data_IF_243974661746
#
_entry.id   IF_243974661746
#
_cell.length_a   1.000
_cell.length_b   1.000
_cell.length_c   1.000
_cell.angle_alpha   90.00
_cell.angle_beta   90.00
_cell.angle_gamma   90.00
#
_symmetry.space_group_name_H-M   'P 1'
#
loop_
_entity.id
_entity.type
_entity.pdbx_description
1 polymer ?
#
# COMPACT_ATOMS: atom_id res chain seq x y z
N UNK A 1 4.66 6.33 -26.53
CA UNK A 1 4.08 5.62 -25.77
C UNK A 1 3.47 6.54 -24.63
N UNK A 2 2.30 6.87 -24.28
CA UNK A 2 1.69 7.71 -23.41
C UNK A 2 0.42 6.74 -22.25
N UNK A 3 1.18 7.00 -20.67
CA UNK A 3 0.76 5.91 -19.74
C UNK A 3 -0.25 6.87 -19.23
N UNK A 4 -1.25 6.23 -18.80
CA UNK A 4 -2.24 6.73 -17.13
C UNK A 4 -2.41 6.07 -16.52
N UNK A 5 -2.19 6.24 -15.04
CA UNK A 5 -1.73 5.71 -14.05
C UNK A 5 -2.88 6.13 -12.93
N UNK A 6 -3.63 5.08 -12.79
CA UNK A 6 -4.77 4.69 -11.99
C UNK A 6 -5.09 5.06 -10.18
N UNK A 7 -3.99 4.66 -9.76
CA UNK A 7 -3.19 4.96 -8.18
C UNK A 7 -1.51 4.76 -8.44
N UNK A 8 -1.30 4.69 -7.13
CA UNK A 8 0.04 5.24 -6.70
C UNK A 8 1.05 3.83 -7.30
N UNK A 9 0.54 2.82 -6.79
CA UNK A 9 1.67 2.28 -7.42
C UNK A 9 1.99 1.79 -8.33
N UNK A 10 1.16 1.73 -9.04
CA UNK A 10 1.49 1.85 -10.95
C UNK A 10 2.31 3.09 -11.06
N UNK A 11 1.97 3.97 -10.60
CA UNK A 11 2.89 5.29 -11.40
C UNK A 11 4.53 5.29 -10.34
N UNK A 12 4.45 4.60 -9.21
CA UNK A 12 5.89 4.27 -8.61
C UNK A 12 6.79 3.68 -9.39
N UNK A 13 5.89 1.90 -9.29
CA UNK A 13 6.25 1.11 -10.78
C UNK A 13 6.72 1.76 -12.14
N UNK A 14 5.80 2.63 -12.89
CA UNK A 14 6.37 3.17 -14.00
C UNK A 14 7.60 4.06 -13.81
N UNK A 15 8.05 5.06 -12.73
CA UNK A 15 8.85 5.69 -12.57
C UNK A 15 10.25 4.86 -12.16
N UNK A 16 9.69 3.83 -11.51
CA UNK A 16 11.56 2.83 -11.35
C UNK A 16 11.49 2.39 -12.20
N UNK A 17 11.13 2.32 -13.40
CA UNK A 17 11.08 1.64 -14.83
C UNK A 17 11.76 2.55 -15.81
N UNK A 18 12.11 4.06 -15.08
CA UNK A 18 12.72 4.81 -15.82
C UNK A 18 12.00 5.34 -16.84
N UNK A 19 10.58 5.11 -16.65
CA UNK A 19 9.46 5.76 -17.63
C UNK A 19 8.77 6.56 -17.15
N UNK A 20 9.46 7.80 -15.98
CA UNK A 20 8.48 8.83 -15.64
C UNK A 20 8.08 10.06 -16.72
N UNK A 21 8.42 10.29 -17.63
CA UNK A 21 8.33 10.87 -18.48
C UNK A 21 7.07 10.54 -19.79
N UNK A 22 6.79 9.12 -19.54
CA UNK A 22 5.76 8.81 -20.29
C UNK A 22 4.25 8.97 -19.81
N UNK A 23 4.34 9.34 -18.34
CA UNK A 23 3.17 9.39 -17.74
C UNK A 23 2.47 10.20 -18.28
N UNK A 24 1.40 10.45 -18.60
CA UNK A 24 0.21 11.82 -18.82
C UNK A 24 -0.86 12.32 -17.94
N UNK A 25 -1.09 11.11 -17.30
CA UNK A 25 -2.24 11.37 -16.12
C UNK A 25 -2.06 10.38 -15.12
N UNK A 26 -2.26 11.08 -13.53
CA UNK A 26 -2.20 10.10 -12.36
C UNK A 26 -3.17 10.59 -11.73
N UNK A 27 -3.97 9.46 -10.42
CA UNK A 27 -4.34 9.34 -9.83
C UNK A 27 -3.89 10.66 -8.80
N UNK A 28 -5.28 11.03 -8.22
CA UNK A 28 -5.61 12.26 -7.17
C UNK A 28 -4.46 11.77 -6.04
N UNK A 29 -4.17 10.63 -5.46
CA UNK A 29 -2.93 10.24 -4.40
C UNK A 29 -1.34 10.17 -5.00
N UNK A 30 -1.36 10.41 -6.26
CA UNK A 30 -0.06 10.01 -6.73
C UNK A 30 0.72 11.08 -5.95
N UNK A 31 1.72 11.49 -5.38
CA UNK A 31 2.64 12.23 -4.85
C UNK A 31 4.51 11.39 -4.98
N UNK A 32 4.23 10.84 -5.25
CA UNK A 32 5.83 10.04 -5.99
C UNK A 32 6.10 9.76 -6.82
N UNK A 33 7.22 9.54 -7.71
CA UNK A 33 8.35 10.64 -7.73
C UNK A 33 7.66 11.67 -7.35
N UNK A 34 8.34 13.23 -6.88
CA UNK A 34 7.93 14.21 -6.93
C UNK A 34 7.47 15.46 -8.27
N UNK A 35 7.98 14.63 -9.46
CA UNK A 35 7.93 15.19 -11.12
C UNK A 35 6.68 15.08 -11.15
N UNK A 36 5.19 13.44 -10.83
CA UNK A 36 4.32 13.53 -11.49
C UNK A 36 3.02 14.46 -10.35
N UNK A 37 3.29 15.02 -9.51
CA UNK A 37 2.75 16.05 -9.04
C UNK A 37 2.23 17.05 -9.96
N UNK A 38 3.19 17.40 -10.71
CA UNK A 38 2.51 18.20 -12.03
C UNK A 38 1.37 17.84 -12.95
N UNK A 39 1.16 16.71 -12.68
CA UNK A 39 0.76 15.57 -13.83
C UNK A 39 -0.68 16.45 -13.93
N UNK A 40 -1.95 16.30 -14.78
CA UNK A 40 -3.11 15.96 -14.76
C UNK A 40 -3.50 14.41 -13.61
N UNK A 41 -4.47 15.05 -13.25
CA UNK A 41 -5.00 14.47 -12.18
C UNK A 41 -6.63 13.42 -12.69
N UNK A 42 -6.42 12.68 -13.51
CA UNK A 42 -7.67 11.45 -13.75
C UNK A 42 -8.37 10.90 -12.98
N UNK A 43 -8.38 11.18 -11.65
CA UNK A 43 -9.17 10.41 -10.55
C UNK A 43 -9.28 11.69 -9.22
N UNK A 44 -10.38 11.72 -8.82
CA UNK A 44 -11.33 12.12 -7.34
C UNK A 44 -11.70 11.24 -6.59
N UNK A 45 -11.82 11.59 -4.95
CA UNK A 45 -12.34 11.29 -4.04
C UNK A 45 -13.51 11.46 -3.86
N UNK A 46 -14.59 10.57 -3.78
CA UNK A 46 -16.23 10.73 -3.36
C UNK A 46 -15.99 11.43 -1.52
N UNK A 47 -14.63 11.07 -0.63
CA UNK A 47 -15.04 11.07 0.70
C UNK A 47 -13.86 11.87 0.90
N UNK A 48 -14.15 12.99 1.84
CA UNK A 48 -12.98 13.99 2.57
C UNK A 48 -12.11 13.56 3.30
N UNK A 49 -10.48 13.17 2.80
CA UNK A 49 -9.65 12.61 3.27
C UNK A 49 -9.14 13.41 4.62
N UNK A 50 -9.77 14.31 4.79
CA UNK A 50 -9.57 15.47 6.23
C UNK A 50 -10.17 14.33 7.08
N UNK A 51 -11.66 13.83 6.97
CA UNK A 51 -12.52 13.27 8.27
C UNK A 51 -11.51 12.38 9.27
N UNK A 52 -11.69 12.24 10.16
CA UNK A 52 -11.17 11.59 11.04
C UNK A 52 -11.34 10.07 10.84
N UNK A 53 -10.62 9.19 11.13
CA UNK A 53 -10.30 7.53 10.44
C UNK A 53 -11.57 6.49 10.66
N UNK A 54 -12.48 7.32 11.72
CA UNK A 54 -13.97 6.73 11.96
C UNK A 54 -15.00 7.22 11.29
N UNK A 55 -14.69 8.57 11.05
CA UNK A 55 -15.26 9.14 10.02
C UNK A 55 -15.73 8.72 8.58
N UNK A 56 -14.37 8.42 7.82
CA UNK A 56 -14.06 7.58 6.52
C UNK A 56 -14.40 6.47 6.36
N UNK A 57 -14.47 5.65 7.31
CA UNK A 57 -15.01 4.07 7.64
C UNK A 57 -16.56 4.17 7.31
N UNK A 58 -17.34 5.21 7.98
CA UNK A 58 -19.03 5.15 7.72
C UNK A 58 -19.02 5.51 6.80
N UNK A 59 -18.10 6.55 5.79
CA UNK A 59 -18.61 7.46 4.39
C UNK A 59 -17.97 6.24 3.96
N UNK A 60 -17.32 5.48 3.82
CA UNK A 60 -17.00 4.45 2.76
C UNK A 60 -17.99 3.49 3.06
N UNK A 61 -18.39 2.63 4.45
CA UNK A 61 -19.45 2.07 4.32
C UNK A 61 -20.84 2.39 3.65
N UNK A 62 -21.15 3.78 3.60
CA UNK A 62 -22.47 4.19 2.85
C UNK A 62 -22.39 3.98 1.54
N UNK A 63 -20.98 5.03 0.56
CA UNK A 63 -20.77 4.87 -0.78
C UNK A 63 -20.62 3.47 -1.15
N UNK A 64 -20.67 2.49 -0.39
CA UNK A 64 -20.48 0.72 -0.96
C UNK A 64 -21.65 0.56 -0.53
N UNK A 65 -22.53 0.74 0.51
CA UNK A 65 -24.27 0.25 0.40
C UNK A 65 -24.99 1.21 -1.12
N UNK A 66 -24.29 2.41 -1.50
CA UNK A 66 -25.24 3.06 -2.73
C UNK A 66 -24.53 2.46 -4.00
N UNK A 67 -23.66 1.14 -3.87
CA UNK A 67 -23.35 0.66 -4.87
C UNK A 67 -22.57 1.72 -5.67
N UNK A 68 -21.52 2.57 -5.03
CA UNK A 68 -21.18 3.75 -6.19
C UNK A 68 -19.28 3.62 -5.54
N UNK A 69 -18.84 3.97 -6.27
CA UNK A 69 -17.02 3.84 -6.45
C UNK A 69 -16.66 5.15 -5.61
N UNK A 70 -15.94 4.43 -4.34
CA UNK A 70 -15.07 5.80 -3.83
C UNK A 70 -14.47 7.12 -4.33
N UNK A 71 -13.88 6.46 -5.51
CA UNK A 71 -12.85 6.81 -6.68
C UNK A 71 -13.44 7.25 -7.78
N UNK A 72 -13.63 8.44 -8.16
CA UNK A 72 -14.26 8.84 -9.81
C UNK A 72 -13.13 9.22 -10.49
N UNK A 73 -13.59 8.37 -11.51
CA UNK A 73 -12.96 8.73 -13.02
C UNK A 73 -13.07 9.97 -13.79
N UNK A 74 -12.34 10.85 -14.15
CA UNK A 74 -12.70 12.02 -15.31
C UNK A 74 -12.45 11.58 -16.58
N UNK A 75 -13.74 10.63 -16.94
CA UNK A 75 -13.45 10.16 -18.28
C UNK A 75 -12.85 10.76 -19.28
N UNK A 76 -13.10 12.30 -19.16
CA UNK A 76 -13.28 12.80 -20.24
C UNK A 76 -11.51 13.57 -20.72
N UNK A 77 -10.82 13.83 -19.25
CA UNK A 77 -9.68 14.01 -19.28
C UNK A 77 -9.06 12.91 -19.61
N UNK A 78 -8.78 11.40 -19.40
CA UNK A 78 -8.68 10.24 -20.01
C UNK A 78 -8.78 9.81 -21.39
N UNK A 79 -9.74 10.48 -21.70
CA UNK A 79 -9.80 10.38 -23.53
C UNK A 79 -8.92 11.28 -24.23
N UNK A 80 -8.77 12.62 -23.07
CA UNK A 80 -8.84 13.84 -24.11
C UNK A 80 -6.81 13.43 -23.76
N UNK A 81 -6.03 12.74 -23.23
CA UNK A 81 -4.71 12.33 -22.74
C UNK A 81 -4.56 11.27 -24.12
N UNK A 82 -5.56 10.11 -24.49
CA UNK A 82 -4.92 9.81 -25.29
C UNK A 82 -4.10 8.70 -25.14
N UNK A 83 -4.20 8.00 -23.49
CA UNK A 83 -3.50 6.23 -23.24
C UNK A 83 -2.98 5.63 -24.48
N UNK A 84 -2.31 4.94 -24.31
CA UNK A 84 -1.87 3.76 -24.80
C UNK A 84 -1.43 2.93 -24.31
N UNK A 85 -1.28 2.96 -22.61
CA UNK A 85 -1.58 2.25 -21.98
C UNK A 85 -2.02 2.66 -20.93
N UNK A 86 -3.06 2.01 -19.79
CA UNK A 86 -3.76 2.47 -18.99
C UNK A 86 -4.02 1.48 -17.61
N UNK A 87 -3.53 1.82 -16.67
CA UNK A 87 -2.83 0.97 -15.17
C UNK A 87 -3.84 1.28 -14.08
N UNK A 88 -4.65 0.08 -13.87
CA UNK A 88 -5.27 0.24 -13.13
C UNK A 88 -5.35 -1.30 -11.86
N UNK A 89 -6.15 -1.32 -10.74
CA UNK A 89 -6.02 -2.47 -9.85
C UNK A 89 -7.17 -3.14 -10.03
N UNK A 90 -7.34 -4.43 -9.09
CA UNK A 90 -8.64 -5.24 -8.83
C UNK A 90 -8.34 -5.99 -7.53
N UNK A 91 -7.15 -5.50 -6.42
CA UNK A 91 -7.23 -5.80 -5.15
C UNK A 91 -8.19 -5.10 -3.80
N UNK A 92 -8.08 -3.69 -4.18
CA UNK A 92 -8.92 -3.24 -3.23
C UNK A 92 -10.26 -2.25 -3.82
N UNK A 93 -11.46 -2.10 -3.43
CA UNK A 93 -11.99 -1.30 -4.27
C UNK A 93 -12.35 0.01 -3.14
N UNK A 94 -11.15 0.23 -2.30
CA UNK A 94 -11.19 1.22 -1.60
C UNK A 94 -10.52 2.37 -1.64
N UNK A 95 -9.11 2.07 -1.93
CA UNK A 95 -8.62 3.28 -2.52
C UNK A 95 -7.61 3.74 -4.02
N UNK A 96 -8.54 2.83 -4.66
CA UNK A 96 -8.72 2.68 -6.14
C UNK A 96 -9.86 2.66 -7.31
N UNK A 97 -9.75 2.52 -8.37
CA UNK A 97 -11.00 2.08 -8.95
C UNK A 97 -10.95 0.75 -9.43
N UNK A 98 -12.10 0.61 -9.37
CA UNK A 98 -12.65 -1.12 -8.74
C UNK A 98 -12.36 -1.91 -10.26
N UNK A 99 -12.69 -2.52 -10.55
CA UNK A 99 -12.21 -3.63 -11.86
C UNK A 99 -13.75 -2.97 -13.03
N UNK A 100 -14.93 -3.21 -11.78
CA UNK A 100 -15.84 -2.78 -13.02
C UNK A 100 -15.93 -1.15 -13.60
N UNK A 101 -15.70 -0.34 -12.98
CA UNK A 101 -15.30 1.37 -13.25
C UNK A 101 -14.19 0.84 -13.79
N UNK A 102 -13.54 0.90 -14.32
CA UNK A 102 -12.21 0.36 -15.02
C UNK A 102 -12.54 0.07 -16.61
N UNK A 103 -13.19 -0.82 -16.31
CA UNK A 103 -13.81 -2.02 -17.66
C UNK A 103 -14.93 -0.88 -18.21
N UNK A 104 -15.92 0.03 -17.56
CA UNK A 104 -16.94 1.24 -18.07
C UNK A 104 -16.19 2.12 -18.91
N UNK A 105 -14.77 2.46 -17.90
CA UNK A 105 -13.90 3.51 -18.50
C UNK A 105 -13.10 2.90 -19.95
N UNK A 106 -13.21 1.97 -20.26
CA UNK A 106 -11.99 1.75 -20.73
C UNK A 106 -13.14 1.28 -22.18
N UNK A 107 -14.32 1.00 -22.00
CA UNK A 107 -15.25 0.31 -23.47
C UNK A 107 -15.80 2.16 -23.66
N UNK A 108 -15.11 3.53 -23.40
CA UNK A 108 -15.53 5.02 -23.84
C UNK A 108 -14.47 5.28 -24.51
N UNK A 109 -13.12 4.42 -24.57
CA UNK A 109 -11.80 5.35 -25.00
C UNK A 109 -11.66 4.93 -26.49
N UNK A 110 -11.47 5.42 -27.22
CA UNK A 110 -11.03 5.46 -28.77
C UNK A 110 -9.40 6.19 -29.10
N UNK A 111 -8.50 5.36 -29.88
CA UNK A 111 -8.21 4.29 -29.44
C UNK A 111 -8.44 3.63 -28.08
N UNK A 112 -8.78 1.98 -28.28
CA UNK A 112 -8.82 1.39 -26.54
C UNK A 112 -7.19 1.16 -26.11
N UNK A 113 -7.17 1.25 -24.98
CA UNK A 113 -5.49 1.43 -24.69
C UNK A 113 -5.31 -0.17 -24.22
N UNK A 114 -3.84 -0.57 -24.08
CA UNK A 114 -3.65 -1.48 -23.73
C UNK A 114 -3.95 -1.31 -21.78
N UNK A 115 -4.86 -2.39 -20.99
CA UNK A 115 -4.90 -2.27 -20.06
C UNK A 115 -4.02 -2.94 -19.24
N UNK A 116 -3.68 -2.59 -18.25
CA UNK A 116 -2.75 -3.65 -17.18
C UNK A 116 -3.37 -3.33 -15.42
N UNK A 117 -4.07 -4.43 -15.22
CA UNK A 117 -4.49 -4.42 -13.78
C UNK A 117 -3.43 -5.36 -13.02
N UNK A 118 -2.77 -4.83 -11.79
CA UNK A 118 -2.34 -5.08 -10.70
C UNK A 118 -3.08 -5.99 -9.86
N UNK A 119 -2.46 -6.96 -9.18
CA UNK A 119 -3.01 -7.93 -8.69
C UNK A 119 -2.82 -8.46 -7.28
N UNK A 120 -1.82 -7.91 -6.98
CA UNK A 120 -1.00 -8.55 -5.68
C UNK A 120 -1.55 -8.23 -4.33
N UNK A 121 -1.62 -10.07 -3.75
CA UNK A 121 -1.89 -9.66 -2.25
C UNK A 121 -0.84 -10.29 -1.33
N UNK A 122 0.34 -10.53 -2.06
CA UNK A 122 1.19 -11.01 -1.24
C UNK A 122 2.80 -10.20 -2.08
N UNK A 123 3.60 -10.30 -1.25
CA UNK A 123 4.91 -9.80 -1.96
C UNK A 123 5.86 -9.75 -2.88
N UNK A 124 5.22 -11.07 -3.63
CA UNK A 124 5.78 -12.14 -4.64
C UNK A 124 4.91 -11.63 -6.01
N UNK A 125 3.46 -11.57 -5.85
CA UNK A 125 2.75 -10.68 -6.83
C UNK A 125 3.09 -9.50 -6.98
N UNK A 126 3.56 -8.94 -6.14
CA UNK A 126 3.98 -7.13 -6.32
C UNK A 126 4.89 -7.40 -7.23
N UNK A 127 5.95 -7.92 -7.15
CA UNK A 127 7.02 -8.26 -8.23
C UNK A 127 6.55 -8.80 -9.41
N UNK A 128 5.66 -9.41 -9.99
CA UNK A 128 4.84 -10.17 -10.84
C UNK A 128 4.02 -8.82 -11.41
N UNK A 129 3.84 -7.69 -10.50
CA UNK A 129 2.61 -6.60 -11.27
C UNK A 129 3.78 -6.07 -11.97
N UNK A 130 4.95 -5.77 -11.11
CA UNK A 130 6.34 -5.10 -11.56
C UNK A 130 6.56 -5.55 -13.46
N UNK A 131 7.01 -6.52 -13.13
CA UNK A 131 7.31 -7.46 -14.83
C UNK A 131 6.13 -7.04 -15.65
N UNK A 132 4.74 -7.15 -15.40
CA UNK A 132 3.62 -6.81 -16.48
C UNK A 132 3.66 -5.49 -17.06
N UNK A 133 3.89 -4.64 -16.17
CA UNK A 133 3.92 -3.31 -16.21
C UNK A 133 4.93 -2.96 -16.97
N UNK A 134 6.40 -3.47 -16.76
CA UNK A 134 7.56 -3.50 -17.41
C UNK A 134 6.85 -4.27 -18.87
N UNK A 135 6.78 -5.08 -18.80
CA UNK A 135 5.97 -5.79 -20.66
C UNK A 135 5.14 -5.10 -21.36
N UNK A 136 4.58 -4.37 -20.61
CA UNK A 136 3.41 -3.46 -21.05
C UNK A 136 3.84 -2.29 -22.01
N UNK A 137 5.20 -1.37 -21.21
CA UNK A 137 5.33 -0.58 -21.73
C UNK A 137 7.12 -0.33 -22.39
N UNK A 138 7.15 -2.06 -22.87
CA UNK A 138 8.09 -2.66 -24.13
C UNK A 138 9.62 -2.11 -22.87
N UNK A 139 9.73 -2.54 -21.92
CA UNK A 139 10.50 -2.55 -20.70
C UNK A 139 11.06 -3.59 -19.78
N UNK A 140 11.00 -4.83 -20.44
CA UNK A 140 11.16 -6.06 -19.75
C UNK A 140 12.55 -6.28 -19.06
N UNK A 141 13.73 -5.94 -19.75
CA UNK A 141 15.23 -6.15 -19.06
C UNK A 141 14.85 -4.88 -18.11
N UNK A 142 14.46 -3.81 -18.09
CA UNK A 142 14.57 -2.63 -16.99
C UNK A 142 14.04 -3.32 -15.52
N UNK A 143 13.05 -3.95 -16.35
CA UNK A 143 11.98 -4.77 -15.15
C UNK A 143 12.12 -6.31 -14.19
N UNK A 144 13.21 -6.56 -14.95
CA UNK A 144 14.01 -7.84 -14.53
C UNK A 144 15.14 -7.49 -13.85
N UNK A 145 16.03 -6.12 -14.30
CA UNK A 145 16.88 -5.50 -13.14
C UNK A 145 16.29 -5.03 -11.94
N UNK A 146 15.32 -4.57 -12.05
CA UNK A 146 14.12 -4.07 -11.36
C UNK A 146 13.99 -4.72 -9.92
N UNK A 147 13.17 -5.67 -10.48
CA UNK A 147 12.91 -7.25 -9.52
C UNK A 147 14.36 -7.77 -9.06
N UNK A 148 15.36 -8.11 -9.41
CA UNK A 148 16.50 -8.56 -9.21
C UNK A 148 17.23 -8.07 -8.33
N UNK A 149 17.27 -6.48 -8.43
CA UNK A 149 18.06 -5.26 -7.21
C UNK A 149 16.95 -5.23 -5.95
N UNK A 150 15.47 -5.36 -6.46
CA UNK A 150 14.82 -5.45 -5.19
C UNK A 150 14.99 -6.63 -4.32
N UNK A 151 14.65 -7.75 -4.77
CA UNK A 151 15.04 -9.78 -4.28
C UNK A 151 16.14 -9.45 -3.28
N UNK A 152 17.09 -8.63 -4.05
CA UNK A 152 18.63 -8.87 -3.42
C UNK A 152 18.81 -8.23 -2.19
N UNK A 153 18.29 -6.82 -1.84
CA UNK A 153 17.93 -6.12 -0.92
C UNK A 153 16.97 -6.89 0.31
N UNK A 154 16.05 -7.49 -0.31
CA UNK A 154 14.99 -8.44 0.73
C UNK A 154 15.98 -9.66 1.51
N UNK A 155 16.73 -10.24 0.07
CA UNK A 155 17.52 -11.52 0.55
C UNK A 155 18.76 -11.04 1.82
N UNK A 156 19.30 -9.82 1.30
CA UNK A 156 20.46 -9.14 2.59
C UNK A 156 19.55 -9.09 3.89
N UNK A 157 18.63 -8.41 3.87
CA UNK A 157 17.76 -7.55 5.35
C UNK A 157 17.54 -8.70 5.70
N UNK A 158 17.13 -9.96 5.28
CA UNK A 158 16.65 -11.44 5.73
C UNK A 158 17.93 -11.61 6.74
N UNK A 159 18.97 -11.91 5.94
CA UNK A 159 20.57 -12.58 6.43
C UNK A 159 20.94 -11.82 7.39
N UNK A 160 20.59 -10.41 7.21
CA UNK A 160 20.97 -9.25 8.62
C UNK A 160 19.83 -9.87 9.80
N UNK A 161 18.84 -10.17 9.64
CA UNK A 161 17.47 -10.38 10.55
C UNK A 161 18.43 -11.48 11.22
N UNK A 162 18.35 -12.50 10.43
CA UNK A 162 18.83 -14.22 11.18
C UNK A 162 20.50 -14.34 12.01
N UNK A 163 21.09 -13.54 11.55
CA UNK A 163 22.32 -12.97 12.14
C UNK A 163 22.63 -12.41 13.02
N UNK A 164 21.80 -11.71 13.43
CA UNK A 164 21.26 -10.20 14.57
C UNK A 164 20.67 -11.45 15.55
N UNK A 165 19.83 -12.08 15.07
CA UNK A 165 19.26 -13.25 16.26
C UNK A 165 20.01 -14.64 16.58
N UNK A 166 20.75 -14.71 15.60
CA UNK A 166 22.06 -16.00 16.59
C UNK A 166 22.79 -14.62 17.12
N UNK A 167 23.08 -14.01 17.54
CA UNK A 167 24.80 -13.30 18.71
C UNK A 167 23.30 -13.46 19.74
N UNK A 168 22.46 -13.69 20.29
CA UNK A 168 21.82 -13.75 21.18
C UNK A 168 20.61 -15.41 21.58
N UNK A 169 21.47 -16.44 21.63
CA UNK A 169 20.83 -17.50 21.14
C UNK A 169 19.47 -17.61 22.19
N UNK A 170 18.83 -16.68 22.67
CA UNK A 170 17.77 -17.30 23.63
C UNK A 170 16.70 -16.26 23.39
N UNK A 171 16.09 -15.66 22.37
CA UNK A 171 15.28 -14.54 22.43
C UNK A 171 14.36 -15.04 21.05
N UNK A 172 13.58 -15.22 21.10
CA UNK A 172 12.60 -15.12 20.34
C UNK A 172 12.09 -14.22 19.05
N UNK A 173 11.83 -14.41 17.65
CA UNK A 173 11.74 -13.26 17.00
C UNK A 173 10.23 -11.83 18.00
N UNK A 174 10.77 -11.16 17.92
CA UNK A 174 9.72 -10.01 18.76
C UNK A 174 8.72 -10.24 17.56
N UNK A 175 7.42 -10.47 18.33
CA UNK A 175 6.05 -10.22 18.26
C UNK A 175 5.50 -8.75 17.84
N UNK A 176 5.37 -8.45 16.41
CA UNK A 176 4.78 -7.48 16.40
C UNK A 176 3.54 -7.48 15.64
N UNK A 177 2.72 -6.14 15.99
CA UNK A 177 1.25 -6.08 15.38
C UNK A 177 1.47 -4.83 14.71
N UNK A 178 1.15 -4.62 13.15
CA UNK A 178 0.64 -3.72 12.38
C UNK A 178 -0.72 -3.32 12.21
N UNK A 179 -0.91 -1.98 12.64
CA UNK A 179 -2.28 -1.03 12.55
C UNK A 179 -2.24 -0.57 11.49
N UNK A 180 -3.40 -0.74 9.86
CA UNK A 180 -3.46 -0.52 9.05
C UNK A 180 -4.36 0.82 9.62
N UNK A 181 -5.33 0.90 10.16
CA UNK A 181 -5.97 1.79 10.80
C UNK A 181 -6.84 1.64 11.73
N UNK A 182 -7.46 2.75 12.70
CA UNK A 182 -7.85 2.86 14.50
C UNK A 182 -8.95 2.76 14.59
N UNK A 183 -10.17 3.13 13.40
CA UNK A 183 -11.26 3.20 14.21
C UNK A 183 -12.04 2.95 12.72
N UNK A 184 -12.77 1.36 12.79
CA UNK A 184 -12.37 0.76 13.78
C UNK A 184 -10.95 -0.17 13.38
N UNK A 185 -10.19 -0.25 14.60
CA UNK A 185 -9.05 -0.80 14.31
C UNK A 185 -8.55 -2.05 12.96
N UNK A 186 -8.18 -1.81 12.09
CA UNK A 186 -7.44 -2.95 11.33
C UNK A 186 -6.15 -3.32 11.51
N UNK A 187 -6.03 -5.29 11.60
CA UNK A 187 -4.74 -5.60 11.06
C UNK A 187 -4.15 -5.41 9.96
N UNK A 188 -3.16 -4.90 9.56
CA UNK A 188 -2.42 -5.28 8.23
C UNK A 188 -2.34 -6.36 7.53
N UNK A 189 -2.92 -6.89 6.49
CA UNK A 189 -2.85 -7.85 6.04
C UNK A 189 -1.81 -7.85 4.34
N UNK A 190 -2.56 -8.56 3.29
CA UNK A 190 -1.53 -8.96 2.34
C UNK A 190 -0.30 -9.11 2.67
N UNK A 191 0.63 -7.99 2.19
CA UNK A 191 2.17 -8.57 1.93
C UNK A 191 2.70 -7.66 3.36
N UNK A 192 1.70 -7.09 4.27
CA UNK A 192 2.69 -6.42 5.57
C UNK A 192 3.26 -8.12 6.63
N UNK A 193 3.15 -8.62 6.20
CA UNK A 193 3.14 -9.87 7.47
C UNK A 193 4.53 -9.93 7.02
N UNK A 194 4.61 -10.59 5.38
CA UNK A 194 6.00 -10.96 4.65
C UNK A 194 6.94 -10.08 5.16
N UNK A 195 6.34 -9.16 5.01
CA UNK A 195 7.82 -8.24 5.66
C UNK A 195 8.08 -7.51 6.74
N UNK A 196 6.88 -7.78 7.37
CA UNK A 196 7.53 -7.96 8.93
C UNK A 196 8.48 -9.69 9.33
N UNK A 197 8.40 -10.11 9.02
CA UNK A 197 8.86 -11.86 8.93
C UNK A 197 10.71 -11.50 7.99
N UNK A 198 10.10 -10.67 6.79
CA UNK A 198 11.85 -10.12 6.31
C UNK A 198 12.73 -9.40 7.17
N UNK A 199 12.16 -8.57 8.00
CA UNK A 199 12.66 -7.50 9.22
C UNK A 199 12.87 -8.17 10.56
N UNK A 200 12.80 -9.55 10.50
CA UNK A 200 13.01 -10.24 11.70
C UNK A 200 12.43 -10.08 12.75
N UNK A 201 10.73 -9.80 12.54
CA UNK A 201 9.64 -10.20 13.35
C UNK A 201 8.91 -11.28 13.02
N UNK A 202 7.94 -11.55 14.09
CA UNK A 202 6.62 -12.57 13.93
C UNK A 202 5.22 -11.21 13.88
N UNK A 203 4.99 -10.98 12.78
CA UNK A 203 3.46 -10.83 12.88
C UNK A 203 2.52 -11.65 13.65
N UNK A 204 1.74 -10.78 14.58
CA UNK A 204 0.44 -11.54 15.22
C UNK A 204 -0.95 -11.31 14.93
N UNK A 205 -0.90 -10.54 14.28
CA UNK A 205 -2.01 -9.85 13.63
C UNK A 205 -2.86 -10.55 12.25
N UNK A 206 -2.06 -10.86 11.54
CA UNK A 206 -2.13 -11.54 10.38
C UNK A 206 -1.56 -12.51 9.71
N UNK A 207 -1.71 -13.59 8.74
CA UNK A 207 -1.12 -13.97 7.90
C UNK A 207 -0.48 -13.62 6.45
N UNK A 208 0.39 -13.82 5.91
CA UNK A 208 0.68 -13.34 4.69
C UNK A 208 -0.59 -13.64 3.51
N UNK A 209 -0.50 -13.00 2.42
CA UNK A 209 -2.13 -12.84 1.93
C UNK A 209 -3.36 -12.70 2.12
N UNK A 210 -3.46 -12.79 3.40
CA UNK A 210 -4.77 -12.59 4.05
C UNK A 210 -5.13 -11.13 4.05
N UNK A 211 -6.43 -10.43 3.68
CA UNK A 211 -6.76 -9.44 3.60
C UNK A 211 -6.58 -8.62 4.86
N UNK A 212 -6.66 -7.50 4.97
CA UNK A 212 -6.87 -6.56 6.26
C UNK A 212 -8.09 -6.85 6.51
N UNK A 213 -8.33 -6.82 8.31
CA UNK A 213 -9.70 -6.65 8.59
C UNK A 213 -9.80 -5.96 9.96
N UNK A 214 -10.93 -5.75 10.28
CA UNK A 214 -11.31 -5.08 11.63
C UNK A 214 -11.13 -6.30 13.08
N UNK A 215 -10.67 -6.01 14.01
CA UNK A 215 -10.74 -6.90 15.61
C UNK A 215 -10.47 -5.56 16.65
N UNK A 216 -11.41 -6.76 17.15
CA UNK A 216 -11.66 -5.48 18.75
C UNK A 216 -10.46 -5.32 19.29
N UNK A 217 -10.11 -4.36 20.04
CA UNK A 217 -9.15 -3.91 20.90
C UNK A 217 -8.92 -5.04 21.91
N UNK A 218 -9.59 -5.47 22.69
CA UNK A 218 -9.77 -6.76 23.59
C UNK A 218 -8.82 -7.97 22.93
N UNK A 219 -9.27 -7.95 21.83
CA UNK A 219 -9.07 -9.24 20.47
C UNK A 219 -7.29 -8.84 20.44
N UNK A 220 -7.10 -7.66 19.99
CA UNK A 220 -5.77 -7.13 19.77
C UNK A 220 -4.52 -7.17 20.92
N UNK A 221 -5.44 -6.57 21.86
CA UNK A 221 -4.43 -6.18 23.41
C UNK A 221 -4.17 -7.86 23.65
N UNK A 222 -5.07 -9.03 23.69
CA UNK A 222 -4.59 -10.16 23.81
C UNK A 222 -3.23 -11.00 23.28
N UNK A 223 -2.95 -10.48 22.22
CA UNK A 223 -1.97 -10.81 21.41
C UNK A 223 -0.54 -10.72 22.18
N UNK A 224 -0.97 -9.73 23.02
CA UNK A 224 0.73 -9.15 23.85
C UNK A 224 1.94 -9.25 22.71
N UNK A 225 1.96 -7.99 21.83
CA UNK A 225 2.82 -7.53 21.57
C UNK A 225 3.54 -6.89 21.79
N UNK A 226 5.21 -7.45 20.91
CA UNK A 226 6.30 -6.88 21.96
C UNK A 226 6.32 -5.47 21.40
N UNK A 227 5.98 -4.96 19.99
CA UNK A 227 5.90 -3.91 19.03
C UNK A 227 4.82 -3.50 18.35
N UNK A 228 3.95 -2.50 18.71
CA UNK A 228 2.75 -2.20 18.22
C UNK A 228 3.45 -1.39 16.89
N UNK A 229 3.40 -1.26 16.02
CA UNK A 229 3.98 -0.49 14.19
C UNK A 229 2.33 0.22 14.26
N UNK A 230 2.06 1.44 13.95
CA UNK A 230 1.13 2.26 13.48
C UNK A 230 1.57 2.36 11.71
N UNK A 231 0.89 1.87 10.97
CA UNK A 231 0.60 2.00 9.76
C UNK A 231 -0.71 2.75 8.98
N UNK A 232 -0.65 3.51 9.26
CA UNK A 232 -2.29 3.98 8.85
C UNK A 232 -2.40 4.03 7.24
N UNK A 233 -3.24 3.23 6.27
CA UNK A 233 -3.73 3.66 5.14
C UNK A 233 -3.85 4.77 4.58
N UNK A 234 -3.18 5.02 3.63
CA UNK A 234 -3.02 6.83 3.29
C UNK A 234 -2.47 8.09 4.04
N UNK A 235 -2.30 7.27 5.27
CA UNK A 235 -2.35 8.44 6.04
C UNK A 235 -0.35 8.49 6.57
N UNK A 236 0.28 9.73 6.52
CA UNK A 236 1.74 10.04 6.72
C UNK A 236 1.72 10.12 8.31
N UNK A 237 2.87 9.54 8.92
CA UNK A 237 3.26 10.05 10.29
C UNK A 237 2.70 10.82 11.41
N UNK A 238 2.94 11.82 11.03
CA UNK A 238 2.08 13.19 11.67
C UNK A 238 0.59 13.10 11.71
N UNK A 239 -0.09 12.91 10.67
CA UNK A 239 -1.83 12.29 10.71
C UNK A 239 -1.81 11.17 11.32
N UNK A 240 -1.08 9.98 11.47
CA UNK A 240 -1.08 8.59 12.00
C UNK A 240 -1.07 8.79 13.43
N UNK A 241 -0.20 9.89 14.32
CA UNK A 241 0.23 9.99 15.55
C UNK A 241 -0.96 11.16 15.84
N UNK A 242 -1.83 11.60 15.02
CA UNK A 242 -3.19 12.53 15.65
C UNK A 242 -4.53 11.61 15.63
N UNK A 243 -4.62 10.65 15.07
CA UNK A 243 -5.25 10.19 15.22
C UNK A 243 -5.70 8.82 16.13
N UNK A 244 -4.16 8.48 16.33
CA UNK A 244 -3.79 7.48 17.38
C UNK A 244 -3.86 8.51 18.76
N UNK A 245 -3.71 9.50 18.94
CA UNK A 245 -4.09 10.37 20.25
C UNK A 245 -5.95 10.75 20.78
N UNK A 246 -6.34 10.27 19.56
CA UNK A 246 -7.74 10.34 19.68
C UNK A 246 -8.09 9.18 20.05
N UNK A 247 -7.99 8.35 19.83
CA UNK A 247 -8.19 6.78 20.59
C UNK A 247 -8.46 6.35 22.47
N UNK A 248 -9.82 6.49 22.67
CA UNK A 248 -10.06 6.11 23.41
C UNK A 248 -10.43 5.43 24.65
N UNK A 249 -10.52 3.98 23.80
CA UNK A 249 -10.97 2.48 24.18
C UNK A 249 -9.31 2.17 25.03
N UNK A 250 -10.19 1.67 26.20
CA UNK A 250 -9.40 1.09 27.70
C UNK A 250 -8.33 0.05 27.06
N UNK A 251 -9.06 -1.19 26.16
CA UNK A 251 -8.17 -1.95 25.73
C UNK A 251 -7.08 -1.65 24.53
N UNK A 252 -7.54 -0.42 23.98
CA UNK A 252 -6.61 -0.15 22.96
C UNK A 252 -5.63 0.56 23.83
N UNK A 253 -5.45 1.60 24.99
CA UNK A 253 -4.78 2.24 25.97
C UNK A 253 -3.64 1.15 26.59
N UNK A 254 -4.12 0.30 27.07
CA UNK A 254 -2.99 -0.97 27.01
C UNK A 254 -1.96 -1.66 26.47
N UNK A 255 -2.84 -1.86 25.17
CA UNK A 255 -2.43 -2.27 23.93
C UNK A 255 -1.09 -0.96 23.61
N UNK A 256 -2.10 0.06 23.49
CA UNK A 256 -1.10 1.06 22.92
C UNK A 256 -0.08 2.12 24.45
N UNK A 257 0.03 1.35 25.40
CA UNK A 257 0.90 1.81 26.46
C UNK A 257 2.30 0.71 26.66
N UNK A 258 2.25 -0.10 25.78
CA UNK A 258 3.48 -0.56 24.71
C UNK A 258 4.36 -0.44 24.02
N UNK A 259 5.87 -0.63 23.70
CA UNK A 259 6.45 0.09 22.54
C UNK A 259 5.43 -0.19 21.33
N UNK A 260 5.21 1.74 21.35
CA UNK A 260 4.61 1.56 19.58
C UNK A 260 5.50 2.12 18.60
N UNK A 261 5.90 1.99 17.44
CA UNK A 261 6.63 2.99 16.12
C UNK A 261 5.36 3.09 14.57
N UNK A 262 6.02 4.27 14.36
CA UNK A 262 4.91 4.82 13.75
C UNK A 262 5.92 4.39 12.26
N UNK A 263 5.22 3.64 11.03
CA UNK A 263 5.88 3.80 9.97
C UNK A 263 5.10 4.58 9.11
N UNK A 264 5.13 5.19 8.07
CA UNK A 264 4.73 6.31 6.74
C UNK A 264 3.55 4.98 6.04
N UNK A 265 2.08 4.70 6.60
CA UNK A 265 1.44 4.15 5.87
C UNK A 265 1.01 4.55 4.49
N UNK A 266 1.16 5.47 4.11
CA UNK A 266 0.88 6.41 2.65
C UNK A 266 2.00 5.98 1.67
N UNK A 267 3.10 6.26 2.39
CA UNK A 267 4.51 6.21 1.26
C UNK A 267 4.73 4.72 0.99
N UNK A 268 4.69 4.02 2.29
CA UNK A 268 4.95 2.38 2.08
C UNK A 268 4.38 1.64 1.95
N UNK A 269 2.92 1.08 3.72
CA UNK A 269 2.70 -0.13 3.19
C UNK A 269 1.04 0.07 2.21
N UNK A 270 0.71 0.84 1.95
CA UNK A 270 -0.55 0.95 1.12
C UNK A 270 -0.14 1.10 -0.32
N UNK A 271 0.74 0.98 -1.05
CA UNK A 271 1.49 0.68 -1.85
C UNK A 271 2.13 -0.14 -2.55
N UNK A 272 1.58 -1.10 -3.38
CA UNK A 272 1.90 -2.22 -3.54
C UNK A 272 3.40 -2.16 -4.78
N UNK A 273 4.22 -1.79 -4.79
CA UNK A 273 5.53 -1.46 -5.60
C UNK A 273 6.91 -1.63 -4.93
N UNK A 274 7.74 -0.93 -5.63
CA UNK A 274 8.87 -0.91 -5.40
C UNK A 274 10.05 -0.68 -4.07
N UNK A 275 8.94 0.31 -3.18
CA UNK A 275 8.87 1.44 -1.63
C UNK A 275 8.60 0.25 -0.87
N UNK A 276 8.06 -1.02 -0.90
CA UNK A 276 7.63 -2.38 0.11
C UNK A 276 9.39 -2.59 0.18
N UNK A 277 10.35 -2.60 -0.20
CA UNK A 277 11.31 -3.11 0.08
C UNK A 277 12.05 -2.00 1.20
N UNK A 278 12.06 -0.47 0.80
CA UNK A 278 11.84 0.33 1.87
C UNK A 278 11.20 0.02 2.96
N UNK A 279 10.35 -0.01 3.16
CA UNK A 279 9.24 -0.60 4.24
C UNK A 279 10.42 -1.66 5.21
N UNK A 280 10.26 -2.56 4.34
CA UNK A 280 11.15 -3.66 4.87
C UNK A 280 12.14 -3.27 5.93
N UNK A 281 13.14 -2.82 5.48
CA UNK A 281 14.14 -1.95 5.55
C UNK A 281 13.83 -1.10 6.94
N UNK A 282 12.66 -0.29 6.78
CA UNK A 282 12.34 0.88 7.94
C UNK A 282 12.12 -0.43 8.79
N UNK A 283 10.78 -0.90 9.00
CA UNK A 283 10.25 -1.87 10.08
C UNK A 283 11.68 -2.50 10.47
N UNK A 284 12.85 -3.15 9.86
CA UNK A 284 13.51 -3.83 10.40
C UNK A 284 14.42 -3.15 11.68
N UNK A 285 14.03 -1.55 11.41
CA UNK A 285 15.31 -0.48 12.37
C UNK A 285 14.47 0.04 13.37
N UNK A 286 11.95 -0.57 13.02
CA UNK A 286 11.52 -0.04 13.93
C UNK A 286 11.22 -1.31 15.01
N UNK A 287 11.69 -2.41 14.82
CA UNK A 287 11.63 -3.75 15.77
C UNK A 287 12.73 -3.84 16.18
N UNK A 288 14.16 -3.01 16.27
CA UNK A 288 15.43 -3.73 16.61
C UNK A 288 14.94 -2.79 17.89
N UNK A 289 15.16 -1.47 17.36
CA UNK A 289 15.30 -0.59 18.51
C UNK A 289 16.16 0.55 18.31
#
# INVERSE_FOLDING_TARGET
>A
MRVVSLLPAATEIVAALGAVGRLVGVSHECDFPPEVRSLPRVTRTRIDPALPSGAIDRAMAEVKRAGVSPVEVDVNLVAHLRPDVLIGQSVCDVCAVGEGDLARVVATLIPTPWVVTLHAHALDEVFLDIRRVGEALELRDEAEELDAGLRYRLRRLQTRARESGNVGAQHAAPRVLVLEWLDPPYVAGHWVPELVALAGGQDVGSTPGERSRARPWEDLAALAPDVVVVALCGFDIPRAQTELGAVTDAAARTLLGRRVEFLDGNAYTSRPGPRLVDAAETLARLIRG
#
